data_IF_351282262143
#
_entry.id   IF_351282262143
#
_cell.length_a   1.000
_cell.length_b   1.000
_cell.length_c   1.000
_cell.angle_alpha   90.00
_cell.angle_beta   90.00
_cell.angle_gamma   90.00
#
_symmetry.space_group_name_H-M   'P 1'
#
loop_
_entity.id
_entity.type
_entity.pdbx_description
1 polymer ?
#
# COMPACT_ATOMS: atom_id res chain seq x y z
N UNK A 1 -31.07 48.36 51.50
CA UNK A 1 -30.75 47.20 51.48
C UNK A 1 -30.12 46.23 50.50
N UNK A 2 -28.71 45.85 50.50
CA UNK A 2 -27.45 45.02 49.82
C UNK A 2 -28.12 43.89 49.57
N UNK A 3 -28.82 42.84 48.55
CA UNK A 3 -29.20 41.67 48.41
C UNK A 3 -28.17 40.46 47.99
N UNK A 4 -26.84 39.72 48.12
CA UNK A 4 -26.00 39.06 47.26
C UNK A 4 -26.76 38.35 47.06
N UNK A 5 -27.02 38.05 45.56
CA UNK A 5 -27.18 36.87 44.57
C UNK A 5 -26.14 35.86 44.65
N UNK A 6 -25.82 34.36 45.13
CA UNK A 6 -24.65 33.65 45.16
C UNK A 6 -25.07 32.79 43.88
N UNK A 7 -23.73 32.77 43.23
CA UNK A 7 -23.83 32.03 41.73
C UNK A 7 -24.05 30.36 42.28
N UNK A 8 -24.32 29.05 41.77
CA UNK A 8 -24.37 27.94 41.96
C UNK A 8 -22.67 27.41 41.49
N UNK A 9 -22.30 26.92 42.11
CA UNK A 9 -20.99 26.56 41.63
C UNK A 9 -21.42 24.91 40.82
N UNK A 10 -21.42 24.56 39.75
CA UNK A 10 -21.74 23.00 39.11
C UNK A 10 -20.51 22.51 39.01
N UNK A 11 -20.09 21.21 39.19
CA UNK A 11 -19.22 20.69 39.28
C UNK A 11 -18.78 20.47 37.77
N UNK A 12 -17.33 20.70 37.61
CA UNK A 12 -16.00 20.16 37.01
C UNK A 12 -16.78 18.59 36.38
N UNK A 13 -17.66 18.07 35.45
CA UNK A 13 -16.99 16.80 35.21
C UNK A 13 -15.70 16.63 34.43
N UNK A 14 -14.42 15.63 35.07
CA UNK A 14 -13.25 15.75 34.49
C UNK A 14 -13.51 14.62 32.90
N UNK A 15 -13.91 15.39 31.85
CA UNK A 15 -13.85 15.00 30.77
C UNK A 15 -12.51 13.52 30.93
N UNK A 16 -12.87 12.56 31.18
CA UNK A 16 -11.90 11.54 31.10
C UNK A 16 -11.04 11.41 29.61
N UNK A 17 -10.21 11.94 29.50
CA UNK A 17 -9.48 11.64 27.31
C UNK A 17 -9.49 10.32 27.48
N UNK A 18 -10.24 9.58 26.73
CA UNK A 18 -10.09 8.46 25.88
C UNK A 18 -8.33 8.44 25.85
N UNK A 19 -7.82 7.33 25.57
CA UNK A 19 -6.84 7.05 25.24
C UNK A 19 -7.11 6.80 24.02
N UNK A 20 -6.04 8.00 23.54
CA UNK A 20 -5.38 8.60 22.35
C UNK A 20 -4.67 6.93 21.65
N UNK A 21 -5.53 6.16 20.74
CA UNK A 21 -5.02 4.66 20.36
C UNK A 21 -3.77 5.30 19.86
N UNK A 22 -2.59 4.99 20.00
CA UNK A 22 -1.43 5.44 18.68
C UNK A 22 -1.46 4.18 17.87
N UNK A 23 -1.24 3.99 17.13
CA UNK A 23 -0.57 3.05 16.37
C UNK A 23 0.25 1.79 17.10
N UNK A 24 0.19 0.21 16.69
CA UNK A 24 1.02 -0.41 16.59
C UNK A 24 2.30 -0.49 17.09
N UNK A 25 3.20 0.36 17.27
CA UNK A 25 4.40 0.80 16.64
C UNK A 25 5.16 -0.60 17.51
N UNK A 26 4.86 -0.89 18.79
CA UNK A 26 5.10 -2.21 19.31
C UNK A 26 4.93 -3.47 18.61
N UNK A 27 4.31 -3.78 17.81
CA UNK A 27 4.00 -4.57 17.03
C UNK A 27 4.87 -4.59 15.61
N UNK A 28 4.88 -3.26 15.24
CA UNK A 28 6.26 -3.25 13.84
C UNK A 28 7.22 -3.59 14.19
N UNK A 29 7.86 -2.73 15.07
CA UNK A 29 9.00 -2.83 16.10
C UNK A 29 9.22 -4.45 16.39
N UNK A 30 8.37 -5.18 16.76
CA UNK A 30 8.49 -6.18 17.59
C UNK A 30 8.46 -7.61 16.29
N UNK A 31 8.08 -7.04 15.26
CA UNK A 31 8.63 -8.23 13.96
C UNK A 31 9.51 -7.89 13.32
N UNK A 32 10.14 -6.38 13.41
CA UNK A 32 11.35 -6.16 12.86
C UNK A 32 12.54 -6.74 13.70
N UNK A 33 12.39 -6.89 15.04
CA UNK A 33 13.44 -7.56 15.93
C UNK A 33 13.40 -9.22 15.57
N UNK A 34 12.64 -9.73 15.70
CA UNK A 34 12.19 -11.35 15.33
C UNK A 34 12.72 -11.73 14.17
N UNK A 35 12.70 -11.28 13.10
CA UNK A 35 13.65 -11.31 11.63
C UNK A 35 15.14 -11.27 11.84
N UNK A 36 15.23 -10.36 12.48
CA UNK A 36 16.85 -10.22 12.56
C UNK A 36 17.68 -11.11 13.55
N UNK A 37 16.52 -12.06 14.41
CA UNK A 37 17.65 -13.17 15.26
C UNK A 37 17.03 -14.35 14.72
N UNK A 38 16.35 -14.32 13.42
CA UNK A 38 16.54 -16.00 12.48
C UNK A 38 17.17 -15.71 11.43
N UNK A 39 18.07 -14.90 10.76
CA UNK A 39 18.54 -15.19 9.76
C UNK A 39 19.66 -16.26 9.36
N UNK A 40 19.41 -16.47 8.65
CA UNK A 40 21.01 -18.24 8.22
C UNK A 40 21.54 -17.38 7.85
N UNK A 41 22.68 -17.45 7.99
CA UNK A 41 24.36 -17.45 7.14
C UNK A 41 23.91 -17.86 5.63
N UNK A 42 23.92 -16.66 4.94
CA UNK A 42 24.26 -17.20 3.66
C UNK A 42 24.90 -18.33 2.73
N UNK A 43 23.54 -19.21 2.15
CA UNK A 43 24.31 -20.27 1.68
C UNK A 43 23.99 -20.25 -0.01
N UNK A 44 24.99 -20.14 -1.12
CA UNK A 44 24.86 -20.43 -2.16
C UNK A 44 24.25 -21.77 -3.14
N UNK A 45 23.09 -21.25 -3.16
CA UNK A 45 22.47 -22.66 -3.92
C UNK A 45 21.52 -21.74 -5.47
N UNK A 46 21.62 -22.00 -6.35
CA UNK A 46 21.45 -21.82 -7.91
C UNK A 46 20.13 -22.86 -7.68
N UNK A 47 18.97 -22.18 -7.46
CA UNK A 47 17.37 -22.89 -7.39
C UNK A 47 17.23 -22.90 -9.08
N UNK A 48 16.69 -23.96 -9.14
CA UNK A 48 16.47 -24.62 -10.54
C UNK A 48 15.05 -24.21 -10.42
N UNK A 49 14.41 -23.73 -11.90
CA UNK A 49 12.48 -23.60 -12.00
C UNK A 49 11.40 -24.29 -11.74
N UNK A 50 11.11 -25.43 -10.76
CA UNK A 50 10.29 -25.78 -10.80
C UNK A 50 9.06 -24.94 -9.72
N UNK A 51 7.68 -24.91 -10.58
CA UNK A 51 6.76 -23.93 -10.30
C UNK A 51 6.29 -24.56 -8.66
N UNK A 52 6.76 -23.34 -7.75
CA UNK A 52 6.04 -22.60 -6.15
C UNK A 52 5.69 -22.05 -6.05
N UNK A 53 4.11 -22.13 -7.07
CA UNK A 53 3.06 -20.87 -6.85
C UNK A 53 3.07 -20.28 -4.91
N UNK A 54 2.90 -19.08 -5.33
CA UNK A 54 3.34 -18.07 -3.88
C UNK A 54 2.48 -18.48 -2.68
N UNK A 55 3.28 -19.14 -1.90
CA UNK A 55 2.90 -20.03 -0.54
C UNK A 55 4.09 -19.60 0.11
N UNK A 56 3.56 -18.97 1.33
CA UNK A 56 4.65 -18.76 2.26
C UNK A 56 4.31 -19.48 3.79
N UNK A 57 5.32 -19.59 4.51
CA UNK A 57 5.26 -20.52 5.81
C UNK A 57 4.66 -19.41 7.13
N UNK A 58 3.68 -20.27 7.54
CA UNK A 58 2.75 -19.30 8.63
C UNK A 58 3.92 -19.92 9.55
N UNK A 59 3.49 -18.96 10.99
CA UNK A 59 4.36 -19.23 12.40
C UNK A 59 4.08 -20.49 13.06
N UNK A 60 2.58 -21.36 12.76
CA UNK A 60 2.16 -22.58 12.97
C UNK A 60 2.60 -23.61 12.07
N UNK A 61 3.49 -23.42 10.59
CA UNK A 61 4.07 -24.37 9.34
C UNK A 61 2.90 -24.40 8.83
N UNK A 62 1.60 -23.67 8.51
CA UNK A 62 0.47 -23.78 7.81
C UNK A 62 0.80 -22.99 6.24
N UNK A 63 1.13 -23.23 5.48
CA UNK A 63 1.33 -22.49 3.74
C UNK A 63 0.07 -21.34 3.92
N UNK A 64 0.30 -20.34 4.19
CA UNK A 64 -0.76 -19.24 3.50
C UNK A 64 -0.31 -18.72 1.92
N UNK A 65 -1.62 -18.25 1.23
CA UNK A 65 -1.09 -17.58 0.08
C UNK A 65 -1.08 -15.89 0.44
N UNK A 66 -0.21 -15.34 0.39
CA UNK A 66 0.40 -13.88 0.54
C UNK A 66 -0.61 -12.85 -1.00
N UNK A 67 -0.95 -12.05 -0.85
CA UNK A 67 -1.60 -11.16 -1.66
C UNK A 67 -1.08 -9.97 -1.32
N UNK A 68 -1.27 -8.75 -2.37
CA UNK A 68 -0.31 -7.64 -2.03
C UNK A 68 -1.35 -6.21 -3.26
N UNK A 69 -1.34 -5.54 -3.07
CA UNK A 69 -1.79 -3.97 -3.75
C UNK A 69 -1.52 -4.41 -5.35
N UNK A 70 -0.17 -4.83 -5.86
CA UNK A 70 0.13 -5.92 -7.09
C UNK A 70 -0.22 -6.81 -7.54
N UNK A 71 -0.36 -7.89 -6.48
CA UNK A 71 -1.19 -9.08 -7.18
C UNK A 71 -2.63 -8.71 -6.96
N UNK A 72 -3.43 -8.05 -6.38
CA UNK A 72 -5.16 -7.29 -6.86
C UNK A 72 -5.47 -6.88 -8.27
N UNK A 73 -4.31 -6.02 -8.45
CA UNK A 73 -3.78 -5.34 -9.72
C UNK A 73 -3.85 -6.18 -10.67
N UNK A 74 -3.39 -7.18 -10.38
CA UNK A 74 -3.32 -8.15 -11.47
C UNK A 74 -4.43 -9.29 -11.54
N UNK A 75 -5.06 -9.28 -10.37
CA UNK A 75 -6.67 -10.31 -10.77
C UNK A 75 -7.66 -9.22 -11.34
N UNK A 76 -7.74 -7.70 -11.02
CA UNK A 76 -8.24 -7.23 -11.63
C UNK A 76 -8.32 -6.77 -13.13
N UNK A 77 -6.89 -7.16 -13.22
CA UNK A 77 -6.92 -7.09 -15.05
C UNK A 77 -7.04 -8.53 -15.66
N UNK A 78 -6.35 -9.40 -15.05
CA UNK A 78 -7.26 -10.98 -15.45
C UNK A 78 -7.40 -11.89 -14.78
N UNK A 79 -8.26 -12.18 -14.12
CA UNK A 79 -8.68 -13.08 -13.16
C UNK A 79 -7.96 -14.60 -13.57
N UNK A 80 -7.59 -14.59 -14.86
CA UNK A 80 -6.97 -16.37 -15.38
C UNK A 80 -5.26 -16.48 -15.19
N UNK A 81 -4.98 -14.68 -15.49
CA UNK A 81 -3.69 -14.25 -15.18
C UNK A 81 -3.21 -14.72 -13.42
N UNK A 82 -4.20 -13.86 -12.73
CA UNK A 82 -3.59 -14.11 -11.41
C UNK A 82 -3.68 -15.32 -11.17
N UNK A 83 -4.69 -16.20 -11.23
CA UNK A 83 -4.92 -17.78 -10.56
C UNK A 83 -3.35 -18.38 -11.13
N UNK A 84 -3.03 -18.50 -12.46
CA UNK A 84 -2.21 -19.08 -13.24
C UNK A 84 -0.84 -18.40 -12.50
N UNK A 85 -0.53 -17.19 -11.81
CA UNK A 85 0.55 -16.82 -11.46
C UNK A 85 0.57 -17.62 -10.01
N UNK A 86 -0.50 -17.28 -9.36
CA UNK A 86 -0.44 -17.58 -7.78
C UNK A 86 -0.82 -18.96 -7.64
N UNK A 87 -1.60 -19.38 -8.38
CA UNK A 87 -1.69 -21.32 -7.78
C UNK A 87 -0.72 -21.99 -8.69
N UNK A 88 -0.61 -21.66 -9.81
CA UNK A 88 -0.25 -22.98 -11.17
C UNK A 88 1.46 -22.14 -11.00
N UNK A 89 2.03 -21.31 -10.68
CA UNK A 89 3.52 -20.95 -10.52
C UNK A 89 3.88 -20.42 -12.78
N UNK A 90 2.78 -20.40 -13.10
CA UNK A 90 3.23 -19.46 -14.48
C UNK A 90 2.76 -18.42 -14.58
N UNK A 91 3.69 -17.51 -14.73
CA UNK A 91 3.87 -16.33 -14.98
C UNK A 91 3.90 -15.25 -16.09
N UNK A 92 3.33 -14.37 -16.28
CA UNK A 92 3.37 -13.41 -17.89
C UNK A 92 4.53 -13.34 -17.93
N UNK A 93 4.87 -13.26 -19.34
CA UNK A 93 6.86 -12.73 -19.68
C UNK A 93 6.59 -11.28 -18.80
N UNK A 94 7.59 -11.30 -18.51
CA UNK A 94 7.99 -10.00 -17.85
C UNK A 94 9.18 -9.33 -18.77
N UNK A 95 8.58 -8.16 -18.80
CA UNK A 95 9.97 -7.05 -20.04
C UNK A 95 10.56 -6.50 -18.89
N UNK A 96 11.69 -5.55 -19.15
CA UNK A 96 13.03 -5.17 -17.87
C UNK A 96 11.64 -3.70 -17.32
N UNK A 97 10.85 -3.67 -16.12
CA UNK A 97 11.27 -2.74 -15.22
C UNK A 97 11.83 -1.25 -15.53
N UNK A 98 11.19 -0.53 -15.90
CA UNK A 98 11.86 1.24 -15.70
C UNK A 98 12.95 1.21 -14.88
N UNK A 99 14.21 1.93 -15.23
CA UNK A 99 14.98 1.77 -13.24
C UNK A 99 14.59 3.15 -12.64
N UNK A 100 14.14 4.05 -14.02
CA UNK A 100 13.83 5.52 -13.11
C UNK A 100 12.78 5.91 -12.41
N UNK A 101 11.03 5.26 -12.62
CA UNK A 101 10.15 5.22 -11.43
C UNK A 101 11.30 4.44 -10.16
N UNK A 102 11.72 3.72 -10.19
CA UNK A 102 12.14 2.78 -9.03
C UNK A 102 13.04 3.91 -8.40
N UNK A 103 13.97 4.33 -8.75
CA UNK A 103 14.83 5.55 -8.61
C UNK A 103 14.65 6.70 -8.07
N UNK A 104 13.15 7.17 -8.74
CA UNK A 104 12.62 8.50 -8.48
C UNK A 104 11.85 8.05 -6.66
N UNK A 105 11.31 6.92 -6.56
CA UNK A 105 10.66 6.35 -5.37
C UNK A 105 11.56 6.96 -4.18
N UNK A 106 12.67 6.36 -4.24
CA UNK A 106 13.43 6.06 -2.91
C UNK A 106 14.14 7.45 -2.95
N UNK A 107 14.17 8.32 -3.74
CA UNK A 107 14.28 9.92 -3.94
C UNK A 107 13.57 10.70 -2.91
N UNK A 108 12.30 10.64 -3.84
CA UNK A 108 11.13 11.31 -3.27
C UNK A 108 11.09 10.72 -2.30
N UNK A 109 10.88 9.56 -1.37
CA UNK A 109 10.95 9.33 0.03
C UNK A 109 11.81 10.01 1.22
N UNK A 110 13.16 9.66 0.87
CA UNK A 110 13.80 10.12 1.14
C UNK A 110 13.65 11.92 1.34
N UNK A 111 13.84 12.67 0.49
CA UNK A 111 13.01 13.90 0.32
C UNK A 111 11.69 14.26 1.28
N UNK A 112 10.98 13.70 1.30
CA UNK A 112 9.63 13.96 2.30
C UNK A 112 10.08 13.72 3.86
N UNK A 113 10.96 12.74 3.99
CA UNK A 113 11.59 12.44 5.69
C UNK A 113 12.45 13.46 5.66
N UNK A 114 12.91 14.31 5.22
CA UNK A 114 13.54 15.78 5.50
C UNK A 114 12.00 16.71 6.40
N UNK A 115 10.81 16.87 5.86
CA UNK A 115 9.77 17.45 6.24
C UNK A 115 9.15 17.14 7.80
N UNK A 116 9.25 15.76 8.42
CA UNK A 116 9.05 15.12 9.34
C UNK A 116 9.56 16.26 10.84
N UNK A 117 8.38 16.11 11.45
CA UNK A 117 8.80 17.08 12.65
C UNK A 117 9.25 18.59 12.78
N UNK A 118 9.16 18.91 11.71
CA UNK A 118 9.50 20.67 10.78
C UNK A 118 7.69 21.07 10.97
N UNK A 119 8.54 22.59 11.85
CA UNK A 119 7.07 23.03 11.63
C UNK A 119 6.17 23.31 10.93
N UNK A 120 6.58 23.18 9.29
CA UNK A 120 6.10 23.04 8.05
C UNK A 120 5.03 21.34 7.86
N UNK A 121 5.97 20.60 8.27
CA UNK A 121 5.14 19.18 8.52
C UNK A 121 4.98 18.99 6.77
N UNK A 122 5.09 19.39 6.13
CA UNK A 122 4.82 19.01 4.37
C UNK A 122 6.21 19.74 3.29
N UNK A 123 6.49 19.10 2.12
CA UNK A 123 7.36 19.50 1.41
C UNK A 123 6.05 20.87 0.63
N UNK A 124 6.86 21.88 0.37
CA UNK A 124 5.96 23.50 -0.15
C UNK A 124 5.16 23.10 -1.34
N UNK A 125 5.65 21.42 -2.14
CA UNK A 125 4.81 21.86 -3.61
C UNK A 125 3.50 21.12 -3.18
N UNK A 126 3.31 20.37 -2.30
CA UNK A 126 2.14 19.65 -1.69
C UNK A 126 1.26 20.52 -0.26
N UNK A 127 1.98 21.77 -0.19
CA UNK A 127 1.06 22.35 1.21
C UNK A 127 0.02 22.64 0.90
N UNK A 128 -0.81 23.16 1.48
CA UNK A 128 -1.85 23.61 1.12
C UNK A 128 -3.15 22.77 0.10
N UNK A 129 -2.59 21.76 -0.29
CA UNK A 129 -3.44 20.79 -1.42
C UNK A 129 -3.46 19.38 -0.78
N UNK A 130 -3.18 19.23 0.60
CA UNK A 130 -3.34 17.95 1.20
C UNK A 130 -3.59 18.27 2.75
N UNK A 131 -4.52 17.28 3.33
CA UNK A 131 -5.00 17.71 4.39
C UNK A 131 -3.72 17.02 5.21
N UNK A 132 -3.30 17.71 6.46
CA UNK A 132 -2.87 17.25 7.54
C UNK A 132 -1.48 17.32 7.58
N UNK A 133 -0.78 16.78 8.69
CA UNK A 133 0.92 16.61 8.07
C UNK A 133 1.34 15.36 7.93
N UNK A 134 2.66 14.94 7.60
CA UNK A 134 3.48 13.80 7.48
C UNK A 134 3.07 13.12 8.80
N UNK A 135 2.89 11.84 9.04
CA UNK A 135 3.24 11.49 10.42
C UNK A 135 4.87 11.28 10.68
N UNK A 136 5.21 11.77 11.97
CA UNK A 136 6.11 12.04 12.92
C UNK A 136 7.09 11.04 13.10
N UNK A 137 5.98 9.73 13.53
CA UNK A 137 6.65 8.69 13.92
C UNK A 137 7.47 8.01 12.75
N UNK A 138 8.35 8.73 12.46
CA UNK A 138 9.73 8.47 11.18
C UNK A 138 9.76 6.46 11.40
N UNK A 139 10.42 5.54 12.20
CA UNK A 139 10.68 4.05 12.52
C UNK A 139 9.59 3.52 12.64
N UNK A 140 8.13 3.48 12.79
CA UNK A 140 6.64 3.41 12.10
C UNK A 140 6.55 3.06 10.91
N UNK A 141 6.94 4.29 10.05
CA UNK A 141 6.92 4.96 8.75
C UNK A 141 8.07 3.80 8.04
N UNK A 142 8.63 3.55 8.59
CA UNK A 142 10.23 2.81 8.15
C UNK A 142 9.77 1.46 8.09
N UNK A 143 9.28 1.05 9.26
CA UNK A 143 8.50 -0.29 9.14
C UNK A 143 7.67 -0.88 8.58
N UNK A 144 6.70 0.10 8.30
CA UNK A 144 5.77 0.27 7.25
C UNK A 144 6.29 0.14 5.67
N UNK A 145 7.53 0.16 5.48
CA UNK A 145 8.06 0.30 3.66
C UNK A 145 8.48 -0.90 3.65
N UNK A 146 8.94 -1.58 4.69
CA UNK A 146 9.52 -2.79 4.20
C UNK A 146 9.00 -4.33 4.19
N UNK A 147 8.96 -5.41 3.45
CA UNK A 147 8.38 -6.44 3.66
C UNK A 147 8.13 -7.05 5.61
N UNK A 148 9.11 -7.05 6.05
CA UNK A 148 9.00 -7.69 7.24
C UNK A 148 8.76 -6.62 8.00
N UNK A 149 8.32 -5.59 8.06
CA UNK A 149 7.57 -4.58 9.12
C UNK A 149 6.12 -4.47 8.59
N UNK A 150 5.58 -4.11 7.29
CA UNK A 150 4.54 -3.41 6.61
C UNK A 150 3.07 -4.75 6.98
N UNK A 151 2.11 -3.32 6.64
CA UNK A 151 0.54 -3.62 7.42
C UNK A 151 0.14 -4.78 6.57
N UNK A 152 -0.31 -5.49 7.73
CA UNK A 152 -0.93 -7.03 7.44
C UNK A 152 -2.22 -6.77 7.62
N UNK A 153 -2.84 -7.74 7.63
CA UNK A 153 -3.96 -8.47 7.38
C UNK A 153 -4.08 -10.12 6.96
N UNK A 154 -4.50 -10.88 8.16
CA UNK A 154 -4.48 -12.30 7.96
C UNK A 154 -6.30 -12.46 8.43
N UNK A 155 -6.65 -13.42 6.98
CA UNK A 155 -7.87 -13.97 6.91
C UNK A 155 -7.92 -15.49 7.20
N UNK A 156 -7.97 -16.15 8.34
CA UNK A 156 -7.93 -17.68 8.96
C UNK A 156 -8.78 -18.21 7.96
N UNK A 157 -10.31 -18.09 7.82
CA UNK A 157 -11.00 -18.90 7.17
C UNK A 157 -10.56 -19.01 5.79
N UNK A 158 -10.26 -17.92 4.49
CA UNK A 158 -9.62 -17.97 3.64
C UNK A 158 -8.36 -18.27 3.55
N UNK A 159 -7.26 -18.52 4.84
CA UNK A 159 -5.88 -19.05 5.02
C UNK A 159 -4.85 -18.25 3.65
N UNK A 160 -5.52 -16.84 4.12
CA UNK A 160 -5.12 -15.90 3.02
C UNK A 160 -4.54 -14.40 3.60
N UNK A 161 -3.39 -14.05 3.42
CA UNK A 161 -2.97 -12.90 3.76
C UNK A 161 -2.86 -11.96 2.87
N UNK A 162 -3.38 -10.43 3.39
CA UNK A 162 -2.71 -8.98 2.69
C UNK A 162 -1.71 -8.26 3.49
N UNK A 163 -0.56 -7.95 2.47
CA UNK A 163 0.18 -7.01 2.64
C UNK A 163 0.31 -6.00 2.11
N UNK A 164 0.81 -4.91 2.91
CA UNK A 164 1.04 -3.63 2.03
C UNK A 164 2.46 -2.85 2.49
N UNK A 165 2.82 -2.15 1.62
CA UNK A 165 4.00 -1.30 1.83
C UNK A 165 3.35 -0.36 1.63
N UNK A 166 3.63 1.44 2.85
CA UNK A 166 2.96 2.00 2.70
C UNK A 166 4.02 3.00 2.21
N UNK A 167 4.03 3.79 1.39
CA UNK A 167 5.17 4.49 0.74
C UNK A 167 5.34 5.83 2.05
N UNK A 168 3.81 6.58 2.16
CA UNK A 168 4.38 7.57 3.40
C UNK A 168 2.68 7.85 3.76
N UNK A 169 2.71 8.50 4.67
CA UNK A 169 1.29 8.74 5.48
C UNK A 169 1.05 10.08 5.62
N UNK A 170 -0.09 10.81 5.55
CA UNK A 170 -0.13 12.17 6.87
C UNK A 170 -1.22 11.62 7.97
N UNK A 171 -1.14 12.42 8.90
CA UNK A 171 -1.92 12.54 9.80
C UNK A 171 -2.54 13.98 9.86
N UNK A 172 -3.55 13.80 10.18
CA UNK A 172 -5.11 15.03 10.51
C UNK A 172 -5.68 14.78 11.32
N UNK A 173 -5.58 15.29 12.66
CA UNK A 173 -6.51 15.55 13.88
C UNK A 173 -6.50 14.01 14.19
N UNK A 174 -5.47 13.17 14.24
CA UNK A 174 -5.23 11.90 14.39
C UNK A 174 -5.71 11.05 13.40
N UNK A 175 -5.75 11.25 12.59
CA UNK A 175 -6.68 10.30 10.95
C UNK A 175 -5.39 9.85 10.56
N UNK A 176 -5.16 8.87 10.13
CA UNK A 176 -4.23 8.37 9.18
C UNK A 176 -4.46 8.39 7.90
N UNK A 177 -3.94 8.95 7.17
CA UNK A 177 -4.21 9.06 5.49
C UNK A 177 -3.40 8.67 4.29
N UNK A 178 -3.72 7.18 3.82
CA UNK A 178 -2.31 7.07 2.86
C UNK A 178 -1.76 7.79 2.04
N UNK A 179 -0.84 7.87 1.86
CA UNK A 179 -0.14 8.89 0.70
C UNK A 179 1.21 7.94 -0.16
N UNK A 180 0.71 7.89 -1.74
CA UNK A 180 1.15 7.06 -2.75
C UNK A 180 1.98 8.06 -3.96
N UNK A 181 3.21 7.54 -3.83
CA UNK A 181 4.13 8.33 -5.28
C UNK A 181 3.97 7.74 -6.29
N UNK A 182 3.27 8.54 -7.61
CA UNK A 182 3.55 8.23 -8.94
C UNK A 182 4.06 8.73 -9.81
N UNK A 183 5.15 8.78 -10.06
CA UNK A 183 5.95 9.09 -11.44
C UNK A 183 5.68 8.33 -12.55
N UNK A 184 5.14 9.66 -13.50
CA UNK A 184 4.81 9.70 -15.06
C UNK A 184 5.65 10.42 -15.63
N UNK A 185 5.73 9.72 -17.00
CA UNK A 185 5.91 10.31 -18.05
C UNK A 185 5.37 11.53 -18.62
N UNK A 186 4.27 11.75 -18.09
CA UNK A 186 3.33 13.02 -18.60
C UNK A 186 1.95 13.28 -17.87
N UNK A 187 1.27 14.50 -18.05
CA UNK A 187 0.50 14.88 -16.66
C UNK A 187 -0.49 14.07 -16.42
N UNK A 188 -0.85 13.67 -15.62
CA UNK A 188 -1.90 12.65 -15.28
C UNK A 188 -3.76 13.26 -16.21
N UNK A 189 -4.06 12.28 -16.76
CA UNK A 189 -5.24 12.67 -17.28
C UNK A 189 -6.38 12.79 -16.01
N UNK A 190 -7.53 13.43 -16.32
CA UNK A 190 -8.63 13.47 -15.43
C UNK A 190 -9.06 11.79 -14.71
N UNK A 191 -9.24 11.32 -15.42
CA UNK A 191 -9.84 9.42 -14.83
C UNK A 191 -8.49 8.78 -14.87
N UNK A 192 -7.36 8.85 -15.26
CA UNK A 192 -6.20 8.00 -14.84
C UNK A 192 -5.51 7.57 -13.81
N UNK A 193 -6.46 8.42 -12.42
CA UNK A 193 -6.25 7.73 -11.19
C UNK A 193 -7.11 6.72 -10.74
N UNK A 194 -8.26 6.63 -11.34
CA UNK A 194 -8.89 5.44 -11.00
C UNK A 194 -7.83 4.19 -11.27
N UNK A 195 -7.17 3.91 -11.92
CA UNK A 195 -6.39 3.32 -12.47
C UNK A 195 -5.69 2.51 -10.35
N UNK A 196 -5.19 3.28 -9.79
CA UNK A 196 -4.62 3.64 -8.42
C UNK A 196 -5.61 3.32 -7.08
N UNK A 197 -7.17 3.44 -7.62
CA UNK A 197 -8.35 3.57 -6.56
C UNK A 197 -7.75 2.15 -5.26
N UNK A 198 -8.16 1.09 -6.13
CA UNK A 198 -8.14 -0.07 -4.89
C UNK A 198 -6.75 0.02 -4.60
N UNK A 199 -5.03 0.32 -5.01
CA UNK A 199 -4.13 0.45 -3.77
C UNK A 199 -4.83 1.50 -2.58
N UNK A 200 -5.16 2.87 -3.07
CA UNK A 200 -5.53 3.47 -1.71
C UNK A 200 -6.49 2.73 -0.74
N UNK A 201 -7.37 2.15 -1.51
CA UNK A 201 -8.27 1.36 -0.52
C UNK A 201 -8.18 0.46 0.20
N UNK A 202 -6.69 -0.06 -0.29
CA UNK A 202 -6.19 -1.17 0.28
C UNK A 202 -5.22 -0.48 1.54
N UNK A 203 -4.81 0.12 1.14
CA UNK A 203 -3.73 1.15 2.44
C UNK A 203 -4.61 1.24 3.09
N UNK A 204 -6.06 2.43 3.42
CA UNK A 204 -6.69 2.50 4.02
C UNK A 204 -7.16 1.17 4.94
N UNK A 205 -7.56 0.15 4.03
CA UNK A 205 -8.37 -1.23 5.04
C UNK A 205 -7.15 -1.51 6.30
N UNK A 206 -5.62 -1.69 5.73
CA UNK A 206 -5.00 -2.25 6.16
C UNK A 206 -4.33 -1.15 7.51
N UNK A 207 -4.49 -0.12 7.45
CA UNK A 207 -4.14 0.97 8.33
C UNK A 207 -5.29 0.74 9.56
N UNK A 208 -6.57 0.52 9.06
CA UNK A 208 -7.45 0.19 10.45
C UNK A 208 -7.59 -1.15 10.78
N UNK A 209 -7.06 -2.22 9.94
CA UNK A 209 -6.58 -3.67 10.45
C UNK A 209 -5.89 -3.46 11.19
N UNK A 210 -4.68 -2.62 11.41
CA UNK A 210 -3.84 -2.21 12.23
C UNK A 210 -3.43 -1.40 13.40
N UNK A 211 -5.38 -1.27 13.57
CA UNK A 211 -5.00 -0.23 14.81
C UNK A 211 -4.76 1.65 14.58
N UNK A 212 -5.40 1.84 13.10
CA UNK A 212 -5.05 3.20 12.99
C UNK A 212 -6.19 4.32 12.84
N UNK A 213 -6.77 5.00 13.24
CA UNK A 213 -7.75 5.49 13.04
C UNK A 213 -7.87 6.31 11.40
N UNK A 214 -8.79 6.12 10.38
CA UNK A 214 -8.76 6.66 8.88
C UNK A 214 -9.71 7.53 8.89
N UNK A 215 -9.91 7.83 7.75
CA UNK A 215 -11.59 9.25 7.58
C UNK A 215 -11.56 9.22 6.21
N UNK A 216 -11.49 7.86 5.04
CA UNK A 216 -12.15 7.65 4.37
C UNK A 216 -11.42 8.31 2.94
N UNK A 217 -10.51 9.04 2.86
CA UNK A 217 -9.75 9.47 2.26
C UNK A 217 -8.03 8.75 1.64
N UNK A 218 -7.64 9.12 0.87
CA UNK A 218 -6.03 9.00 0.30
C UNK A 218 -5.59 9.72 -0.45
N UNK A 219 -4.27 10.12 -0.92
CA UNK A 219 -3.52 11.52 -1.71
C UNK A 219 -2.60 10.48 -2.57
N UNK A 220 -2.71 10.25 -3.81
CA UNK A 220 -1.79 10.36 -5.27
C UNK A 220 -0.74 11.24 -5.00
N UNK A 221 0.29 11.43 -5.23
CA UNK A 221 1.10 12.34 -5.26
C UNK A 221 2.09 12.25 -6.92
N UNK A 222 1.69 12.87 -8.01
CA UNK A 222 2.10 12.80 -8.95
C UNK A 222 3.24 13.63 -9.14
N UNK A 223 3.89 12.90 -9.77
CA UNK A 223 5.46 13.63 -10.41
C UNK A 223 5.26 13.76 -11.86
N UNK A 224 5.49 14.63 -12.90
CA UNK A 224 5.73 14.32 -14.17
C UNK A 224 6.71 15.72 -14.58
N UNK A 225 7.87 14.97 -15.51
CA UNK A 225 9.02 16.12 -15.94
C UNK A 225 7.89 17.53 -17.27
N UNK A 226 8.00 18.44 -16.47
CA UNK A 226 8.22 19.88 -17.83
C UNK A 226 9.03 19.76 -18.58
N UNK A 227 10.50 20.09 -17.87
CA UNK A 227 11.36 20.57 -18.84
C UNK A 227 12.62 20.11 -18.17
N UNK A 228 13.77 20.28 -19.17
CA UNK A 228 15.29 20.72 -19.09
C UNK A 228 15.64 21.95 -18.68
N UNK A 229 15.94 22.66 -17.86
CA UNK A 229 16.71 23.99 -17.63
C UNK A 229 17.55 23.61 -18.40
N UNK A 230 18.73 25.19 -18.76
CA UNK A 230 20.30 25.35 -19.76
C UNK A 230 21.02 24.65 -18.58
N UNK A 231 20.79 24.28 -17.33
CA UNK A 231 22.06 23.79 -16.62
C UNK A 231 21.96 22.27 -16.18
N UNK A 232 20.98 21.78 -17.23
CA UNK A 232 20.41 20.07 -17.18
C UNK A 232 19.87 19.71 -15.70
N UNK A 233 19.37 20.53 -15.47
CA UNK A 233 18.47 20.17 -14.20
C UNK A 233 17.07 19.52 -14.67
N UNK A 234 16.70 18.41 -14.70
CA UNK A 234 15.06 18.00 -14.88
C UNK A 234 14.45 18.51 -13.96
N UNK A 235 13.37 19.87 -14.39
CA UNK A 235 12.12 19.87 -14.11
C UNK A 235 10.98 19.09 -13.83
N UNK A 236 10.18 18.91 -12.71
CA UNK A 236 8.79 18.05 -12.54
C UNK A 236 8.08 19.18 -11.65
N UNK A 237 6.76 18.79 -12.03
CA UNK A 237 5.41 18.97 -11.54
C UNK A 237 5.15 18.04 -10.69
N UNK A 238 4.36 18.54 -9.35
CA UNK A 238 4.47 17.98 -8.62
C UNK A 238 2.64 18.19 -8.28
N UNK A 239 1.62 17.41 -8.68
CA UNK A 239 0.49 17.22 -8.35
C UNK A 239 -0.20 16.57 -7.56
N UNK A 240 -0.20 16.47 -6.32
CA UNK A 240 -1.52 15.97 -4.94
C UNK A 240 -2.84 15.76 -5.84
N UNK A 241 -3.01 14.75 -5.80
CA UNK A 241 -5.04 14.47 -6.31
C UNK A 241 -5.23 13.73 -4.69
N UNK A 242 -6.26 14.00 -4.57
CA UNK A 242 -7.32 13.61 -3.54
C UNK A 242 -8.33 11.90 -4.05
N UNK A 243 -8.19 11.32 -3.61
CA UNK A 243 -9.22 10.43 -3.73
C UNK A 243 -9.97 9.96 -2.42
N UNK A 244 -11.35 9.49 -2.58
CA UNK A 244 -11.85 8.68 -1.71
C UNK A 244 -11.96 7.41 -1.52
N UNK A 245 -11.81 6.78 -0.51
CA UNK A 245 -11.18 5.64 -0.23
C UNK A 245 -12.04 4.35 0.43
N UNK A 246 -12.44 3.61 0.56
CA UNK A 246 -13.43 2.38 0.80
C UNK A 246 -12.83 1.01 0.73
N UNK A 247 -12.33 1.13 2.37
CA UNK A 247 -12.36 -0.41 3.03
C UNK A 247 -13.03 -1.55 2.30
N UNK A 248 -14.28 -1.19 2.45
CA UNK A 248 -15.22 -2.23 1.55
C UNK A 248 -14.62 -2.66 0.52
N UNK A 249 -14.75 -1.96 -0.39
CA UNK A 249 -14.29 -2.50 -2.01
C UNK A 249 -12.75 -3.17 -2.25
N UNK A 250 -11.97 -2.77 -1.16
CA UNK A 250 -10.73 -3.35 -0.88
C UNK A 250 -11.27 -4.81 0.09
N UNK A 251 -11.86 -4.90 0.96
CA UNK A 251 -12.28 -6.53 1.10
C UNK A 251 -12.84 -7.35 -0.03
N UNK A 252 -13.94 -6.64 -0.68
CA UNK A 252 -14.44 -7.52 -1.60
C UNK A 252 -13.54 -7.97 -2.11
N UNK A 253 -12.73 -6.89 -3.15
CA UNK A 253 -11.57 -7.38 -3.90
C UNK A 253 -10.63 -8.65 -3.58
N UNK A 254 -10.10 -8.48 -2.01
CA UNK A 254 -9.72 -9.49 -1.57
C UNK A 254 -10.22 -10.96 -1.38
N UNK A 255 -10.89 -10.82 -0.83
CA UNK A 255 -12.59 -11.95 -0.61
C UNK A 255 -12.53 -12.49 -2.11
N UNK A 256 -12.83 -11.75 -3.40
CA UNK A 256 -13.14 -12.62 -4.68
C UNK A 256 -12.30 -13.43 -5.12
N UNK A 257 -10.24 -12.61 -4.67
CA UNK A 257 -9.21 -12.86 -5.40
C UNK A 257 -8.98 -13.86 -4.75
N UNK A 258 -9.16 -13.85 -3.60
CA UNK A 258 -8.50 -15.62 -2.33
C UNK A 258 -9.57 -16.37 -2.62
N UNK A 259 -10.87 -16.27 -2.65
CA UNK A 259 -11.78 -17.64 -3.02
C UNK A 259 -11.32 -18.08 -4.95
N UNK A 260 -10.90 -17.25 -5.44
CA UNK A 260 -10.63 -17.55 -7.05
C UNK A 260 -9.25 -18.23 -6.74
N UNK A 261 -8.67 -18.63 -5.93
CA UNK A 261 -7.59 -19.04 -5.70
C UNK A 261 -8.06 -20.51 -4.95
N UNK A 262 -8.53 -20.68 -4.26
CA UNK A 262 -9.52 -22.13 -4.01
C UNK A 262 -9.89 -23.20 -5.23
N UNK A 263 -10.20 -22.13 -6.09
CA UNK A 263 -10.51 -22.81 -6.98
C UNK A 263 -9.61 -23.84 -8.19
N UNK A 264 -10.08 -24.97 -8.34
CA UNK A 264 -8.92 -26.29 -8.79
C UNK A 264 -8.85 -26.01 -10.32
N UNK A 265 -9.84 -24.99 -11.11
CA UNK A 265 -10.09 -24.86 -12.27
C UNK A 265 -9.28 -23.57 -12.73
N UNK A 266 -8.61 -22.79 -13.64
CA UNK A 266 -8.54 -21.43 -13.72
C UNK A 266 -9.29 -21.18 -14.93
N UNK A 267 -9.93 -19.84 -14.35
CA UNK A 267 -11.08 -18.83 -14.91
C UNK A 267 -10.63 -19.10 -16.45
N UNK A 268 -11.93 -19.32 -17.45
CA UNK A 268 -11.26 -18.83 -19.05
C UNK A 268 -10.59 -17.95 -19.35
N UNK A 269 -9.51 -17.84 -20.55
CA UNK A 269 -9.35 -16.36 -21.06
C UNK A 269 -10.40 -15.50 -21.55
N UNK A 270 -9.81 -14.14 -21.55
CA UNK A 270 -10.56 -13.34 -22.55
C UNK A 270 -9.80 -12.68 -23.58
N UNK A 271 -10.28 -12.33 -24.73
CA UNK A 271 -9.59 -11.56 -25.99
C UNK A 271 -8.53 -10.18 -25.43
N UNK A 272 -9.13 -9.29 -24.58
CA UNK A 272 -8.55 -8.05 -23.66
C UNK A 272 -7.63 -8.31 -23.33
N UNK A 273 -7.39 -9.70 -22.94
CA UNK A 273 -6.44 -9.66 -21.92
C UNK A 273 -5.32 -10.25 -23.59
N UNK A 274 -4.13 -9.40 -23.59
CA UNK A 274 -3.10 -9.90 -24.53
C UNK A 274 -2.27 -10.97 -24.18
N UNK A 275 -1.97 -11.30 -22.52
CA UNK A 275 -1.22 -12.04 -22.35
C UNK A 275 -2.20 -13.83 -22.64
N UNK A 276 -3.58 -13.81 -22.37
CA UNK A 276 -3.75 -14.88 -22.22
C UNK A 276 -4.27 -15.19 -24.20
N UNK A 277 -4.84 -14.03 -25.06
CA UNK A 277 -4.76 -14.18 -26.14
C UNK A 277 -3.17 -14.80 -26.69
N UNK A 278 -2.11 -14.31 -26.20
CA UNK A 278 -0.70 -14.96 -26.24
C UNK A 278 -0.67 -16.31 -26.36
N UNK A 279 -1.03 -16.78 -25.43
CA UNK A 279 -0.66 -18.45 -24.51
C UNK A 279 -1.75 -19.01 -25.49
N UNK A 280 -3.08 -18.50 -26.32
CA UNK A 280 -3.65 -19.41 -26.56
C UNK A 280 -3.42 -19.35 -27.82
N UNK A 281 -3.01 -18.66 -28.77
CA UNK A 281 -2.13 -18.77 -30.34
C UNK A 281 -1.19 -19.23 -30.31
N UNK A 282 -0.28 -19.59 -29.29
CA UNK A 282 1.14 -20.35 -29.12
C UNK A 282 0.92 -21.48 -29.14
N UNK A 283 -0.54 -22.03 -28.40
CA UNK A 283 -0.30 -23.22 -28.73
C UNK A 283 -1.64 -23.99 -29.82
N UNK A 284 -1.91 -23.16 -30.19
CA UNK A 284 -2.64 -23.34 -31.72
C UNK A 284 -1.16 -23.59 -32.75
N UNK A 285 -0.53 -22.99 -32.58
CA UNK A 285 0.58 -22.75 -34.09
C UNK A 285 1.70 -23.92 -33.74
N UNK A 286 1.78 -24.95 -32.56
CA UNK A 286 2.62 -25.45 -31.64
C UNK A 286 2.49 -27.23 -31.35
N UNK A 287 0.86 -27.36 -32.00
CA UNK A 287 0.22 -28.55 -32.85
C UNK A 287 0.37 -29.36 -34.07
#
# INVERSE_FOLDING_TARGET
MVATGKLPFGDSKKRHSEPQHHPPKAEVLGRLREESHTLPKARDEIATPRGRGARNDGSDGRRYIQLSASTLSLYKECPRCFWLQLKAGVHRPKGIFPSLPGGMDGVIKTYFDQFRGTKEGLPPEIRGKVEGKLLEDQELLNGWRVRTGGLRYFDKKLNTKLMGLLDDCLVDRGAYIPLDYKTRGYAPKEDSSSFYQHQLDIYEWLLQENGCKTKGVGFLVYYHPLGVRKDGIVQFEVTPKRMETSPQRARKLFEDAAKLLQSEKAPKAHSTCTFCSWGEHQHEFMQ
#
